data_IF_265608120492
#
_entry.id   IF_265608120492
#
_cell.length_a   1.000
_cell.length_b   1.000
_cell.length_c   1.000
_cell.angle_alpha   90.00
_cell.angle_beta   90.00
_cell.angle_gamma   90.00
#
_symmetry.space_group_name_H-M   'P 1'
#
loop_
_entity.id
_entity.type
_entity.pdbx_description
1 polymer ?
#
# COMPACT_ATOMS: atom_id res chain seq x y z
N UNK A 1 -12.15 17.66 -7.48
CA UNK A 1 -11.49 16.93 -8.48
C UNK A 1 -11.11 15.25 -7.78
N UNK A 2 -11.71 14.17 -8.01
CA UNK A 2 -11.60 12.75 -7.68
C UNK A 2 -10.31 12.77 -8.54
N UNK A 3 -8.79 12.43 -7.79
CA UNK A 3 -7.60 11.82 -8.52
C UNK A 3 -8.29 10.59 -9.06
N UNK A 4 -7.77 10.38 -10.57
CA UNK A 4 -8.22 8.91 -11.13
C UNK A 4 -6.58 8.74 -10.86
N UNK A 5 -6.52 7.31 -10.32
CA UNK A 5 -5.08 6.45 -10.28
C UNK A 5 -5.29 5.48 -11.47
N UNK A 6 -4.16 5.43 -12.47
CA UNK A 6 -4.13 4.29 -13.14
C UNK A 6 -3.07 3.27 -12.96
N UNK A 7 -2.29 3.39 -11.66
CA UNK A 7 -1.46 2.22 -11.25
C UNK A 7 -1.06 2.64 -10.02
N UNK A 8 -0.36 1.58 -9.10
CA UNK A 8 0.46 2.29 -7.67
C UNK A 8 1.18 3.02 -7.75
N UNK A 9 1.64 4.28 -6.80
CA UNK A 9 2.69 4.84 -6.60
C UNK A 9 3.10 4.77 -4.90
N UNK A 10 4.19 4.69 -5.29
CA UNK A 10 4.68 4.51 -3.16
C UNK A 10 4.39 5.52 -2.71
N UNK A 11 4.21 4.84 -1.17
CA UNK A 11 3.11 5.94 -0.14
C UNK A 11 1.74 6.12 -0.25
N UNK A 12 1.39 5.57 -1.18
CA UNK A 12 -0.20 5.46 -1.60
C UNK A 12 -0.52 4.89 -0.34
N UNK A 13 -1.84 5.27 0.61
CA UNK A 13 -2.62 4.46 1.48
C UNK A 13 -3.57 3.54 0.76
N UNK A 14 -3.63 2.29 0.92
CA UNK A 14 -4.40 1.65 0.28
C UNK A 14 -5.71 0.83 1.92
N UNK A 15 -6.98 0.43 1.04
CA UNK A 15 -7.54 -0.66 1.81
C UNK A 15 -7.97 -2.02 1.35
N UNK A 16 -7.83 -2.53 1.81
CA UNK A 16 -8.48 -3.85 1.48
C UNK A 16 -8.66 -4.73 2.79
N UNK A 17 -10.11 -5.54 2.43
CA UNK A 17 -10.43 -7.00 3.01
C UNK A 17 -10.56 -6.31 4.78
N UNK A 18 -10.85 -4.81 5.41
CA UNK A 18 -10.33 -4.37 6.17
C UNK A 18 -9.28 -4.33 6.77
N UNK A 19 -7.99 -4.26 6.54
CA UNK A 19 -6.70 -4.00 6.58
C UNK A 19 -6.15 -2.49 5.64
N UNK A 20 -5.67 -1.47 6.28
CA UNK A 20 -4.80 -0.35 6.22
C UNK A 20 -3.07 -0.97 5.52
N UNK A 21 -3.03 -0.65 4.50
CA UNK A 21 -1.38 -0.39 4.06
C UNK A 21 -1.02 0.62 2.86
N UNK A 22 0.50 0.42 3.04
CA UNK A 22 0.98 1.60 2.31
C UNK A 22 1.74 0.46 1.11
N UNK A 23 1.98 1.09 0.03
CA UNK A 23 2.54 0.88 -1.25
C UNK A 23 4.45 1.25 -1.17
N UNK A 24 5.41 0.34 -1.08
CA UNK A 24 6.34 0.34 -0.72
C UNK A 24 7.19 0.36 -2.33
N UNK A 25 8.45 0.87 -1.75
CA UNK A 25 9.34 0.41 -3.37
C UNK A 25 9.73 -0.86 -2.82
N UNK A 26 9.74 -1.28 -4.00
CA UNK A 26 10.58 -2.90 -4.12
C UNK A 26 11.83 -2.26 -4.40
N UNK A 27 13.12 -2.40 -4.22
CA UNK A 27 14.65 -1.86 -4.70
C UNK A 27 14.88 -3.21 -5.66
N UNK A 28 13.85 -3.95 -6.39
CA UNK A 28 14.95 -4.81 -7.18
C UNK A 28 14.25 -5.02 -8.57
N UNK A 29 13.46 -3.80 -8.93
CA UNK A 29 13.62 -3.93 -10.31
C UNK A 29 12.29 -2.60 -10.67
N UNK A 30 12.96 -1.28 -11.79
CA UNK A 30 12.51 -0.20 -12.11
C UNK A 30 10.77 -0.22 -12.01
N UNK A 31 10.65 1.19 -12.06
CA UNK A 31 9.16 1.40 -11.68
C UNK A 31 8.01 0.34 -11.83
N UNK A 32 8.50 -0.57 -11.22
CA UNK A 32 7.58 -1.63 -10.70
C UNK A 32 6.84 -1.25 -9.31
N UNK A 33 5.98 -0.12 -9.25
CA UNK A 33 5.24 -0.34 -8.12
C UNK A 33 4.08 -1.41 -8.07
N UNK A 34 3.42 -1.51 -6.20
CA UNK A 34 2.52 -2.48 -5.67
C UNK A 34 3.35 -3.07 -5.22
N UNK A 35 4.17 -3.57 -4.27
CA UNK A 35 4.11 -4.10 -3.17
C UNK A 35 3.31 -2.94 -1.96
N UNK A 36 2.31 -3.79 -1.28
CA UNK A 36 2.27 -2.84 0.01
C UNK A 36 2.70 -3.91 1.01
N UNK A 37 2.88 -2.71 2.05
CA UNK A 37 2.91 -3.36 3.18
C UNK A 37 1.86 -2.98 3.88
N UNK A 38 1.35 -4.25 4.71
CA UNK A 38 0.16 -3.99 5.80
C UNK A 38 0.22 -3.45 7.17
N UNK A 39 -0.55 -2.61 7.29
CA UNK A 39 -0.50 -2.15 9.04
C UNK A 39 -0.88 -3.29 9.53
N UNK A 40 0.11 -4.07 10.14
CA UNK A 40 -0.05 -5.03 11.16
C UNK A 40 1.43 -5.15 12.15
N UNK A 41 1.39 -6.06 13.04
CA UNK A 41 3.18 -6.10 13.97
C UNK A 41 3.54 -6.87 13.45
N UNK A 42 3.26 -7.45 12.08
CA UNK A 42 4.79 -8.59 11.60
C UNK A 42 5.25 -7.89 10.72
N UNK A 43 6.30 -8.44 10.88
CA UNK A 43 7.50 -7.43 10.21
C UNK A 43 7.47 -8.18 8.43
N UNK A 44 7.07 -8.55 8.40
CA UNK A 44 6.56 -9.34 6.66
C UNK A 44 5.71 -9.25 5.92
N UNK A 45 4.44 -8.55 7.05
CA UNK A 45 3.08 -8.40 5.92
C UNK A 45 3.21 -8.19 4.64
N UNK A 46 3.82 -8.22 3.66
CA UNK A 46 3.60 -7.60 2.51
C UNK A 46 3.40 -8.69 1.26
N UNK A 47 2.37 -8.06 0.78
CA UNK A 47 2.06 -8.89 -0.82
C UNK A 47 2.51 -7.86 -2.19
N UNK A 48 2.38 -8.37 -3.16
CA UNK A 48 3.12 -8.27 -4.34
C UNK A 48 1.49 -7.96 -5.45
N UNK A 49 1.44 -6.69 -5.68
CA UNK A 49 0.32 -6.44 -6.39
C UNK A 49 1.27 -5.85 -8.03
N UNK A 50 2.07 -5.70 -7.76
CA UNK A 50 2.75 -4.96 -8.94
C UNK A 50 1.85 -5.34 -10.52
N UNK A 51 1.69 -4.33 -11.48
CA UNK A 51 0.56 -4.49 -12.27
C UNK A 51 -0.65 -4.77 -12.25
N UNK A 52 -1.19 -5.25 -11.05
CA UNK A 52 -2.45 -5.43 -10.96
C UNK A 52 -3.13 -4.46 -10.13
N UNK A 53 -2.70 -3.33 -10.47
CA UNK A 53 -3.63 -2.17 -9.70
C UNK A 53 -5.37 -2.33 -10.27
N UNK A 54 -5.76 -2.73 -11.60
CA UNK A 54 -7.11 -2.96 -11.71
C UNK A 54 -7.95 -3.86 -11.30
N UNK A 55 -6.93 -4.64 -10.73
CA UNK A 55 -7.28 -6.06 -10.26
C UNK A 55 -7.63 -5.84 -8.70
N UNK A 56 -6.80 -5.09 -8.06
CA UNK A 56 -6.96 -4.50 -6.67
C UNK A 56 -8.57 -3.62 -6.66
N UNK A 57 -8.18 -2.64 -7.54
CA UNK A 57 -9.65 -2.30 -7.33
C UNK A 57 -10.58 -3.11 -7.70
N UNK A 58 -11.08 -4.12 -8.53
CA UNK A 58 -11.72 -4.55 -8.68
C UNK A 58 -12.36 -5.44 -8.00
N UNK A 59 -11.45 -6.04 -6.67
CA UNK A 59 -11.85 -7.24 -5.64
C UNK A 59 -12.08 -6.11 -4.58
N UNK A 60 -12.36 -4.84 -4.76
CA UNK A 60 -12.91 -3.80 -3.71
C UNK A 60 -12.19 -2.82 -2.57
N UNK A 61 -10.29 -3.20 -3.47
CA UNK A 61 -9.73 -2.40 -2.90
C UNK A 61 -9.65 -1.15 -3.10
N UNK A 62 -9.02 0.06 -2.22
CA UNK A 62 -9.34 1.32 -2.11
C UNK A 62 -8.43 2.15 -2.33
N UNK A 63 -8.01 3.27 -3.21
CA UNK A 63 -6.98 4.39 -2.45
C UNK A 63 -7.84 4.99 -1.38
N UNK A 64 -6.94 5.75 -0.30
CA UNK A 64 -6.89 6.32 0.33
C UNK A 64 -6.25 7.61 0.67
N UNK A 65 -7.70 8.74 0.70
CA UNK A 65 -6.85 9.86 0.21
C UNK A 65 -6.92 10.76 1.50
N UNK A 66 -5.66 11.34 1.37
CA UNK A 66 -5.10 11.90 3.10
C UNK A 66 -3.94 11.64 3.66
N UNK A 67 -3.52 11.80 4.99
CA UNK A 67 -3.04 11.01 6.12
C UNK A 67 -3.50 10.69 6.47
N UNK A 68 -3.12 9.24 6.73
CA UNK A 68 -3.57 7.89 7.48
C UNK A 68 -2.20 7.79 8.98
N UNK A 69 -2.94 7.76 9.88
CA UNK A 69 -1.94 7.24 10.92
C UNK A 69 -1.73 5.96 11.35
N UNK A 70 -1.09 5.15 10.65
CA UNK A 70 -0.90 3.67 10.51
C UNK A 70 -0.63 3.63 11.94
N UNK A 71 -1.10 2.05 12.59
CA UNK A 71 -0.76 1.49 14.17
C UNK A 71 0.31 0.91 14.24
N UNK A 72 0.85 0.20 13.79
CA UNK A 72 2.02 -0.39 13.55
C UNK A 72 3.15 -0.58 12.38
N UNK A 73 2.68 0.42 11.39
CA UNK A 73 3.94 0.75 10.44
C UNK A 73 4.01 2.41 10.59
N UNK A 74 5.42 3.08 9.81
CA UNK A 74 5.41 4.37 9.29
C UNK A 74 5.03 4.74 7.91
N UNK A 75 4.34 5.53 7.79
CA UNK A 75 3.93 6.09 6.35
C UNK A 75 5.14 5.66 4.88
N UNK A 76 6.40 5.07 5.49
CA UNK A 76 7.41 4.62 4.56
C UNK A 76 7.47 2.75 4.26
N UNK A 77 6.61 2.59 5.79
CA UNK A 77 5.93 0.92 5.98
C UNK A 77 7.03 0.34 7.00
N UNK A 78 8.08 0.57 7.41
CA UNK A 78 9.25 0.25 8.70
C UNK A 78 8.02 0.23 9.90
N UNK A 79 8.54 -1.23 10.88
CA UNK A 79 7.67 -0.69 11.50
C UNK A 79 7.68 0.11 12.61
N UNK A 80 6.88 0.86 13.45
CA UNK A 80 7.39 2.02 14.37
C UNK A 80 7.27 0.95 15.69
N UNK A 81 8.90 1.75 16.23
CA UNK A 81 9.44 1.31 17.05
C UNK A 81 8.29 1.82 18.09
N UNK A 82 7.68 1.10 18.96
CA UNK A 82 6.70 1.09 20.11
C UNK A 82 7.65 1.54 21.52
#
# INVERSE_FOLDING_TARGET
>A
MKKTFDDFIVGMVVYSDKEFGVVINSEKVGNSYGMIRWDTNKNNDIEDWRGLFGTFISNGGKVIEGIYDFQYIDGEGNLKVQ
#
